data_IF_810400119401
#
_entry.id   IF_810400119401
#
_cell.length_a   1.000
_cell.length_b   1.000
_cell.length_c   1.000
_cell.angle_alpha   90.00
_cell.angle_beta   90.00
_cell.angle_gamma   90.00
#
_symmetry.space_group_name_H-M   'P 1'
#
loop_
_entity.id
_entity.type
_entity.pdbx_description
1 polymer ?
#
# COMPACT_ATOMS: atom_id res chain seq x y z
N UNK A 1 0.99 6.05 -9.48
CA UNK A 1 1.85 6.77 -9.70
C UNK A 1 3.26 6.02 -9.21
N UNK A 2 2.87 6.16 -8.30
CA UNK A 2 4.24 5.25 -7.18
C UNK A 2 4.32 3.83 -7.36
N UNK A 3 3.40 2.98 -7.69
CA UNK A 3 2.98 1.38 -8.02
C UNK A 3 3.07 1.45 -9.82
N UNK A 4 2.68 2.39 -10.75
CA UNK A 4 3.44 2.28 -12.00
C UNK A 4 3.92 2.73 -12.64
N UNK A 5 5.32 2.94 -11.76
CA UNK A 5 6.61 3.24 -12.10
C UNK A 5 7.77 3.18 -11.47
N UNK A 6 7.05 1.81 -10.68
CA UNK A 6 8.24 0.77 -9.65
C UNK A 6 9.90 0.67 -10.21
N UNK A 7 9.79 0.43 -11.41
CA UNK A 7 11.66 0.79 -11.81
C UNK A 7 11.85 1.88 -11.98
N UNK A 8 11.49 2.82 -11.72
CA UNK A 8 12.25 4.25 -11.33
C UNK A 8 12.58 4.72 -10.39
N UNK A 9 11.72 3.81 -9.19
CA UNK A 9 12.59 4.14 -7.65
C UNK A 9 12.12 2.84 -6.32
N UNK A 10 12.11 1.64 -7.22
CA UNK A 10 10.97 0.44 -5.67
C UNK A 10 12.86 -0.04 -5.20
N UNK A 11 14.04 -0.09 -6.16
CA UNK A 11 15.25 -0.48 -5.62
C UNK A 11 16.23 0.56 -5.25
N UNK A 12 15.93 1.75 -5.20
CA UNK A 12 17.09 2.72 -5.37
C UNK A 12 17.28 2.97 -3.75
N UNK A 13 19.05 3.10 -3.44
CA UNK A 13 19.18 3.43 -2.18
C UNK A 13 19.28 4.50 -2.10
N UNK A 14 19.09 5.49 -2.57
CA UNK A 14 18.71 6.52 -2.64
C UNK A 14 17.81 7.48 -2.66
N UNK A 15 17.50 8.50 -1.74
CA UNK A 15 16.26 8.87 -1.50
C UNK A 15 15.76 9.44 -2.75
N UNK A 16 14.48 9.15 -2.73
CA UNK A 16 13.55 10.14 -4.16
C UNK A 16 12.63 10.62 -3.79
N UNK A 17 13.08 11.48 -2.74
CA UNK A 17 12.06 12.36 -1.94
C UNK A 17 11.31 13.19 -3.22
N UNK A 18 11.91 13.79 -4.18
CA UNK A 18 11.77 14.81 -5.27
C UNK A 18 10.66 14.17 -6.01
N UNK A 19 10.39 12.86 -6.32
CA UNK A 19 10.00 11.99 -7.33
C UNK A 19 8.49 12.00 -6.11
N UNK A 20 8.70 11.70 -5.32
CA UNK A 20 7.15 11.25 -4.75
C UNK A 20 6.57 12.49 -4.30
N UNK A 21 7.27 13.93 -3.87
CA UNK A 21 6.92 15.30 -3.74
C UNK A 21 6.02 15.68 -4.80
N UNK A 22 6.02 15.07 -6.22
CA UNK A 22 5.32 15.87 -7.66
C UNK A 22 3.56 14.76 -7.58
N UNK A 23 3.45 13.57 -6.68
CA UNK A 23 2.38 12.80 -6.74
C UNK A 23 1.08 13.69 -6.27
N UNK A 24 1.12 14.39 -5.40
CA UNK A 24 -0.20 15.39 -4.67
C UNK A 24 -0.56 15.80 -5.90
N UNK A 25 0.08 16.75 -6.77
CA UNK A 25 -0.11 17.61 -7.78
C UNK A 25 -1.00 16.71 -8.86
N UNK A 26 -0.21 15.65 -8.73
CA UNK A 26 -0.59 14.64 -10.20
C UNK A 26 -2.35 14.10 -9.45
N UNK A 27 -2.05 13.77 -8.41
CA UNK A 27 -3.33 12.61 -7.97
C UNK A 27 -4.44 14.09 -7.39
N UNK A 28 -4.31 14.95 -7.67
CA UNK A 28 -5.59 16.57 -7.30
C UNK A 28 -5.08 17.09 -5.76
N UNK A 29 -4.55 16.39 -5.11
CA UNK A 29 -4.30 16.35 -3.21
C UNK A 29 -3.36 17.91 -3.33
N UNK A 30 -3.86 18.28 -2.17
CA UNK A 30 -3.33 19.56 -1.38
C UNK A 30 -1.50 18.61 -0.73
N UNK A 31 -0.81 19.59 -1.49
CA UNK A 31 0.73 19.15 -1.51
C UNK A 31 0.85 19.73 0.08
N UNK A 32 0.44 20.84 0.92
CA UNK A 32 1.05 21.56 1.96
C UNK A 32 0.20 20.37 2.66
N UNK A 33 -0.89 19.77 2.92
CA UNK A 33 -1.58 18.93 4.13
C UNK A 33 -1.15 17.43 3.58
N UNK A 34 -0.04 17.23 2.61
CA UNK A 34 0.96 16.25 2.12
C UNK A 34 2.06 15.86 2.99
N UNK A 35 2.53 17.45 2.88
CA UNK A 35 3.90 17.63 3.30
C UNK A 35 3.84 17.91 5.14
N UNK A 36 2.56 18.16 5.75
CA UNK A 36 2.37 18.48 6.96
C UNK A 36 2.32 16.71 7.56
N UNK A 37 1.49 16.01 6.56
CA UNK A 37 1.31 14.93 6.84
C UNK A 37 2.20 13.59 7.24
N UNK A 38 3.17 13.80 6.18
CA UNK A 38 4.61 13.39 6.22
C UNK A 38 5.67 13.88 7.04
N UNK A 39 5.38 14.99 8.19
CA UNK A 39 6.24 15.53 8.88
C UNK A 39 5.35 14.72 10.57
N UNK A 40 4.19 14.78 10.24
CA UNK A 40 3.61 13.99 11.22
C UNK A 40 4.13 12.53 11.99
N UNK A 41 4.62 12.93 13.31
CA UNK A 41 4.85 11.70 13.84
C UNK A 41 3.63 10.56 14.15
N UNK A 42 2.60 11.06 14.12
CA UNK A 42 1.83 10.05 14.26
C UNK A 42 1.60 9.44 12.55
N UNK A 43 2.14 10.08 11.68
CA UNK A 43 2.44 9.22 10.51
C UNK A 43 3.10 7.69 10.46
N UNK A 44 4.58 8.11 11.47
CA UNK A 44 5.21 7.46 12.14
C UNK A 44 5.19 6.55 12.95
N UNK A 45 4.12 6.60 13.52
CA UNK A 45 3.36 5.56 14.84
C UNK A 45 2.99 4.32 13.61
N UNK A 46 1.34 5.03 12.64
CA UNK A 46 0.79 4.03 11.90
C UNK A 46 1.82 3.12 11.34
N UNK A 47 2.72 3.81 10.35
CA UNK A 47 3.75 2.87 9.91
C UNK A 47 4.02 1.52 10.54
N UNK A 48 4.33 2.29 12.03
CA UNK A 48 4.99 1.59 12.99
C UNK A 48 3.51 0.14 13.37
N UNK A 49 2.62 0.68 13.55
CA UNK A 49 1.72 -0.21 13.80
C UNK A 49 1.14 -1.33 12.67
N UNK A 50 1.17 -0.95 11.35
CA UNK A 50 0.88 -0.93 10.07
C UNK A 50 2.14 -2.70 10.10
N UNK A 51 3.28 -2.20 10.27
CA UNK A 51 4.36 -3.19 10.26
C UNK A 51 4.10 -4.20 11.45
N UNK A 52 4.10 -3.95 12.48
CA UNK A 52 3.44 -4.92 13.61
C UNK A 52 2.41 -5.62 12.98
N UNK A 53 1.23 -5.58 12.67
CA UNK A 53 0.35 -6.01 12.22
C UNK A 53 0.72 -7.33 10.99
N UNK A 54 1.17 -6.60 10.03
CA UNK A 54 1.80 -7.73 8.77
C UNK A 54 2.61 -8.87 8.97
N UNK A 55 3.44 -8.20 10.01
CA UNK A 55 4.48 -9.50 10.88
C UNK A 55 3.24 -10.35 11.56
N UNK A 56 2.54 -10.04 12.57
CA UNK A 56 1.86 -11.14 13.14
C UNK A 56 0.90 -12.06 12.07
N UNK A 57 0.63 -11.61 11.13
CA UNK A 57 -0.20 -12.45 10.18
C UNK A 57 0.61 -13.42 9.29
N UNK A 58 2.28 -13.67 9.88
CA UNK A 58 2.79 -14.62 9.37
C UNK A 58 3.15 -14.30 7.75
N UNK A 59 3.10 -13.14 7.09
CA UNK A 59 3.04 -13.06 5.76
C UNK A 59 4.35 -13.31 5.30
N UNK A 60 3.86 -14.40 3.95
CA UNK A 60 5.18 -14.91 3.24
C UNK A 60 5.81 -14.04 2.54
N UNK A 61 5.29 -12.71 2.06
CA UNK A 61 6.12 -11.56 1.40
C UNK A 61 4.77 -11.05 1.10
N UNK A 62 5.25 -9.74 0.08
CA UNK A 62 4.23 -8.63 -0.24
C UNK A 62 4.03 -9.36 -1.92
N UNK A 63 2.48 -9.15 -2.23
CA UNK A 63 1.71 -8.63 -1.89
C UNK A 63 0.81 -10.29 -1.64
N UNK A 64 0.35 -10.13 -0.17
CA UNK A 64 -0.85 -10.78 0.70
C UNK A 64 -2.01 -10.03 0.59
N UNK A 65 -3.32 -11.05 0.01
CA UNK A 65 -4.60 -10.64 0.27
C UNK A 65 -5.60 -11.78 1.49
N UNK A 66 -6.27 -10.82 1.93
CA UNK A 66 -7.14 -11.68 3.17
C UNK A 66 -8.76 -11.53 2.48
N UNK A 67 -9.67 -12.21 2.89
CA UNK A 67 -11.35 -12.21 2.76
C UNK A 67 -11.78 -12.45 4.31
N UNK A 68 -12.29 -11.66 4.43
CA UNK A 68 -13.13 -12.27 6.37
C UNK A 68 -12.18 -12.54 7.03
N UNK A 69 -10.47 -12.60 7.19
CA UNK A 69 -9.62 -12.59 7.79
C UNK A 69 -9.24 -14.00 7.44
N UNK A 70 -9.03 -14.81 6.24
CA UNK A 70 -8.34 -15.74 5.66
C UNK A 70 -7.94 -15.00 4.12
N UNK A 71 -6.38 -15.64 4.20
CA UNK A 71 -5.79 -15.43 3.51
C UNK A 71 -6.02 -16.34 1.73
N UNK A 72 -5.99 -15.40 0.68
CA UNK A 72 -6.29 -15.71 -0.39
C UNK A 72 -5.28 -16.62 -0.89
N UNK A 73 -4.79 -17.95 -1.39
CA UNK A 73 -4.18 -18.49 -2.26
C UNK A 73 -4.45 -18.13 -4.26
N UNK A 74 -3.40 -16.95 -4.72
CA UNK A 74 -3.87 -16.35 -5.92
C UNK A 74 -2.86 -17.07 -6.73
N UNK A 75 -3.26 -17.84 -8.23
CA UNK A 75 -2.75 -18.10 -8.99
C UNK A 75 -3.00 -16.94 -10.39
N UNK A 76 -4.24 -16.57 -10.26
CA UNK A 76 -5.11 -15.82 -11.41
C UNK A 76 -5.68 -15.02 -10.91
N UNK A 77 -6.01 -13.48 -11.64
CA UNK A 77 -6.74 -12.22 -11.26
C UNK A 77 -8.26 -12.96 -10.66
N UNK A 78 -8.79 -14.09 -10.92
CA UNK A 78 -10.25 -14.80 -10.37
C UNK A 78 -10.12 -15.29 -9.45
N UNK A 79 -8.94 -15.74 -8.78
CA UNK A 79 -8.41 -16.44 -7.48
C UNK A 79 -8.86 -14.79 -6.39
N UNK A 80 -8.50 -14.06 -6.80
CA UNK A 80 -8.80 -12.87 -5.88
C UNK A 80 -10.47 -11.38 -6.21
N UNK A 81 -10.73 -11.89 -7.18
CA UNK A 81 -11.81 -11.10 -7.63
C UNK A 81 -13.39 -12.03 -7.31
N UNK A 82 -13.67 -13.27 -7.35
CA UNK A 82 -14.32 -14.59 -7.55
C UNK A 82 -14.88 -14.24 -6.15
N UNK A 83 -14.23 -14.66 -4.80
CA UNK A 83 -14.48 -14.69 -3.65
C UNK A 83 -15.48 -13.16 -3.32
N UNK A 84 -14.69 -11.86 -3.37
CA UNK A 84 -15.48 -10.69 -3.08
C UNK A 84 -16.78 -10.87 -3.99
N UNK A 85 -16.70 -11.14 -5.43
CA UNK A 85 -18.34 -11.05 -6.21
C UNK A 85 -19.25 -11.70 -5.54
N UNK A 86 -18.73 -13.02 -4.97
CA UNK A 86 -19.77 -13.87 -4.05
C UNK A 86 -19.99 -13.37 -2.70
N UNK A 87 -19.29 -12.65 -1.74
CA UNK A 87 -19.78 -11.92 -0.73
C UNK A 87 -20.68 -10.96 -0.66
N UNK A 88 -20.41 -9.89 -2.31
CA UNK A 88 -21.52 -8.74 -2.26
C UNK A 88 -22.97 -9.35 -3.20
N UNK A 89 -22.81 -10.50 -3.47
CA UNK A 89 -24.25 -10.92 -4.41
C UNK A 89 -25.03 -11.99 -3.29
N UNK A 90 -24.85 -11.68 -2.07
CA UNK A 90 -26.16 -12.48 -0.72
C UNK A 90 -26.35 -11.30 0.27
#
# INVERSE_FOLDING_TARGET
MMLKTPAEWGDQQVSILDLFGTFPGELGQDKAAVDQAVADTATTTRIGQDFAEGKAMEERGTSTFFEDGEQLDLNSLTDLTDPFGRAIAN
#
